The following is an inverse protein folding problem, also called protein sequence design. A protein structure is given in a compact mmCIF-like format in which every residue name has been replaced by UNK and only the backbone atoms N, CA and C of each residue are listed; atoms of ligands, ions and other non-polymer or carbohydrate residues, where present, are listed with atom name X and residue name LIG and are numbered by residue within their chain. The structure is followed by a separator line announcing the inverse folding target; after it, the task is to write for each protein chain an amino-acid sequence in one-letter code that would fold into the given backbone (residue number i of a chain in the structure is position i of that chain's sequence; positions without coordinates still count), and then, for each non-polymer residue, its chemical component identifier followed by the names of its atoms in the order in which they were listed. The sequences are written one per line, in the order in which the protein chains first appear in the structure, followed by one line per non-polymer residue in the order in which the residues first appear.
data_IF_687708870958
#
_entry.id   IF_687708870958
#
_cell.length_a   1.000
_cell.length_b   1.000
_cell.length_c   1.000
_cell.angle_alpha   90.00
_cell.angle_beta   90.00
_cell.angle_gamma   90.00
#
_symmetry.space_group_name_H-M   'P 1'
#
loop_
_entity.id
_entity.type
_entity.pdbx_description
1 polymer ?
#
# COMPACT_ATOMS: atom_id res chain seq x y z
N UNK A 1 -33.73 -30.02 -40.11
CA UNK A 1 -32.40 -29.26 -38.81
C UNK A 1 -32.05 -29.45 -37.65
N UNK A 2 -33.04 -30.76 -37.19
CA UNK A 2 -33.15 -31.21 -36.08
C UNK A 2 -32.07 -32.25 -35.20
N UNK A 3 -31.58 -33.01 -36.02
CA UNK A 3 -30.91 -34.46 -36.18
C UNK A 3 -29.53 -34.45 -35.45
N UNK A 4 -28.78 -33.28 -36.01
CA UNK A 4 -27.14 -33.09 -35.11
C UNK A 4 -27.71 -33.26 -33.70
N UNK A 5 -28.35 -31.87 -33.15
CA UNK A 5 -28.98 -32.26 -31.60
C UNK A 5 -28.78 -33.10 -30.73
N UNK A 6 -30.05 -33.96 -31.60
CA UNK A 6 -29.98 -35.28 -31.26
C UNK A 6 -28.79 -36.46 -31.37
N UNK A 7 -28.05 -36.54 -31.81
CA UNK A 7 -26.92 -37.02 -32.30
C UNK A 7 -25.12 -36.75 -31.25
N UNK A 8 -25.47 -35.51 -30.84
CA UNK A 8 -24.31 -34.45 -29.96
C UNK A 8 -24.85 -34.34 -28.75
N UNK A 9 -26.26 -35.08 -28.29
CA UNK A 9 -26.97 -35.47 -27.07
C UNK A 9 -25.96 -35.91 -25.97
N UNK A 10 -25.49 -37.16 -26.31
CA UNK A 10 -24.70 -38.24 -25.54
C UNK A 10 -23.20 -37.67 -25.09
N UNK A 11 -22.61 -36.72 -25.85
CA UNK A 11 -21.30 -36.31 -26.16
C UNK A 11 -21.06 -34.88 -25.34
N UNK A 12 -22.44 -34.15 -25.33
CA UNK A 12 -22.58 -32.92 -24.76
C UNK A 12 -22.08 -32.91 -23.07
N UNK A 13 -22.38 -33.12 -22.33
CA UNK A 13 -21.95 -33.93 -21.14
C UNK A 13 -20.22 -34.06 -20.74
N UNK A 14 -19.42 -34.65 -21.59
CA UNK A 14 -18.33 -35.17 -21.76
C UNK A 14 -17.51 -34.23 -22.14
N UNK A 15 -18.06 -32.94 -23.28
CA UNK A 15 -17.84 -32.41 -23.79
C UNK A 15 -17.76 -31.16 -22.20
N UNK A 16 -18.86 -30.50 -21.49
CA UNK A 16 -18.81 -29.74 -20.93
C UNK A 16 -17.76 -30.49 -19.65
N UNK A 17 -17.95 -31.57 -19.54
CA UNK A 17 -16.98 -31.94 -18.14
C UNK A 17 -15.46 -31.48 -18.59
N UNK A 18 -14.99 -31.95 -19.89
CA UNK A 18 -13.71 -31.75 -20.05
C UNK A 18 -13.58 -30.03 -20.39
N UNK A 19 -14.33 -29.37 -20.93
CA UNK A 19 -13.98 -27.90 -21.11
C UNK A 19 -14.06 -27.62 -19.13
N UNK A 20 -15.25 -27.71 -18.23
CA UNK A 20 -15.13 -27.27 -17.68
C UNK A 20 -14.50 -27.54 -16.15
N UNK A 21 -13.06 -28.40 -16.28
CA UNK A 21 -12.43 -28.44 -15.23
C UNK A 21 -11.03 -27.60 -15.56
N UNK A 22 -10.62 -27.19 -16.84
CA UNK A 22 -9.63 -26.61 -17.10
C UNK A 22 -10.45 -25.25 -17.01
N UNK A 23 -11.41 -25.14 -17.21
CA UNK A 23 -11.57 -23.55 -16.84
C UNK A 23 -12.25 -23.07 -15.18
N UNK A 24 -12.28 -24.22 -14.37
CA UNK A 24 -12.41 -24.12 -13.38
C UNK A 24 -11.05 -23.84 -12.66
N UNK A 25 -10.03 -24.86 -13.01
CA UNK A 25 -8.58 -24.84 -12.97
C UNK A 25 -8.02 -23.27 -12.90
N UNK A 26 -8.32 -22.33 -13.94
CA UNK A 26 -7.54 -21.52 -14.44
C UNK A 26 -7.89 -20.26 -13.76
N UNK A 27 -9.95 -20.26 -13.71
CA UNK A 27 -10.54 -19.33 -12.77
C UNK A 27 -9.86 -19.15 -11.31
N UNK A 28 -9.77 -20.50 -10.78
CA UNK A 28 -9.15 -20.75 -9.14
C UNK A 28 -7.51 -19.84 -9.24
N UNK A 29 -6.61 -20.01 -10.22
CA UNK A 29 -5.34 -19.74 -10.43
C UNK A 29 -5.46 -18.26 -10.51
N UNK A 30 -6.44 -17.85 -11.36
CA UNK A 30 -6.20 -15.79 -11.33
C UNK A 30 -6.60 -15.44 -10.60
N UNK A 31 -7.70 -15.86 -9.30
CA UNK A 31 -7.95 -15.45 -7.96
C UNK A 31 -7.09 -15.75 -7.11
N UNK A 32 -6.32 -16.33 -6.90
CA UNK A 32 -4.88 -16.56 -6.62
C UNK A 32 -3.95 -15.81 -6.14
N UNK A 33 -3.73 -15.45 -7.89
CA UNK A 33 -2.37 -14.27 -8.19
C UNK A 33 -2.94 -13.15 -8.01
N UNK A 34 -4.65 -12.54 -8.22
CA UNK A 34 -4.82 -11.02 -7.61
C UNK A 34 -5.15 -10.99 -6.25
N UNK A 35 -5.51 -11.79 -5.55
CA UNK A 35 -5.11 -11.78 -3.92
C UNK A 35 -4.08 -11.40 -3.78
N UNK A 36 -3.18 -12.65 -4.04
CA UNK A 36 -2.02 -12.63 -3.83
C UNK A 36 -1.19 -11.12 -3.65
N UNK A 37 -1.30 -10.57 -4.98
CA UNK A 37 -0.44 -9.19 -5.40
C UNK A 37 -1.62 -7.94 -4.52
N UNK A 38 -2.45 -8.29 -4.18
CA UNK A 38 -3.13 -7.38 -3.58
C UNK A 38 -3.10 -7.19 -2.47
N UNK A 39 -2.82 -8.62 -1.71
CA UNK A 39 -2.18 -7.78 -0.43
C UNK A 39 -0.93 -7.61 0.26
N UNK A 40 0.28 -7.69 -0.81
CA UNK A 40 1.25 -7.09 -0.75
C UNK A 40 1.23 -5.59 -1.67
N UNK A 41 0.77 -5.59 -2.58
CA UNK A 41 0.70 -4.15 -2.61
C UNK A 41 -0.14 -2.91 -1.50
N UNK A 42 -0.57 -3.57 -0.55
CA UNK A 42 -1.70 -3.27 0.67
C UNK A 42 -0.65 -2.93 1.39
N UNK A 43 0.09 -3.69 1.67
CA UNK A 43 1.42 -3.78 2.80
C UNK A 43 2.02 -2.68 2.23
N UNK A 44 2.65 -2.42 1.08
CA UNK A 44 3.29 -1.49 0.95
C UNK A 44 2.78 0.42 0.56
N UNK A 45 1.17 -0.14 0.14
CA UNK A 45 0.98 1.34 0.52
C UNK A 45 0.30 2.36 1.77
N UNK A 46 0.34 0.69 2.83
CA UNK A 46 0.29 1.29 4.64
C UNK A 46 1.48 1.64 4.75
N UNK A 47 2.91 0.89 4.80
CA UNK A 47 4.14 1.33 5.01
C UNK A 47 4.31 2.66 4.47
N UNK A 48 3.51 2.42 3.31
CA UNK A 48 4.11 4.45 2.58
C UNK A 48 2.97 5.67 3.34
N UNK A 49 1.82 5.29 3.63
CA UNK A 49 1.23 6.26 4.20
C UNK A 49 1.60 6.78 5.85
N UNK A 50 2.48 5.17 6.33
CA UNK A 50 2.71 5.61 7.89
C UNK A 50 3.67 6.17 7.48
N UNK A 51 4.84 5.90 6.51
CA UNK A 51 5.98 6.41 6.68
C UNK A 51 5.55 8.97 6.66
N UNK A 52 4.76 8.50 5.31
CA UNK A 52 4.03 10.07 5.02
C UNK A 52 3.78 10.65 6.21
N UNK A 53 3.00 10.28 6.68
CA UNK A 53 2.06 10.55 8.40
C UNK A 53 3.19 11.10 9.16
N UNK A 54 4.13 9.70 9.31
CA UNK A 54 5.25 10.34 10.73
C UNK A 54 6.17 11.49 10.36
N UNK A 55 6.56 11.39 9.23
CA UNK A 55 7.31 12.69 8.65
C UNK A 55 6.70 13.83 8.73
N UNK A 56 5.20 14.21 8.20
CA UNK A 56 4.50 15.52 8.55
C UNK A 56 4.06 15.73 9.61
N UNK A 57 4.14 14.82 10.94
CA UNK A 57 3.96 15.12 12.15
C UNK A 57 5.40 15.31 13.11
N UNK A 58 6.43 14.76 12.03
CA UNK A 58 7.72 14.78 12.94
C UNK A 58 8.11 16.56 12.71
N UNK A 59 8.15 17.02 11.07
CA UNK A 59 7.99 18.22 10.68
C UNK A 59 7.20 19.47 11.59
N UNK A 60 5.73 19.17 11.58
CA UNK A 60 4.78 19.88 12.42
C UNK A 60 5.54 20.11 13.88
N UNK A 61 6.32 19.27 14.35
CA UNK A 61 6.87 19.13 16.06
C UNK A 61 8.02 19.80 15.75
N UNK A 62 8.53 20.43 14.63
CA UNK A 62 10.06 21.06 14.29
C UNK A 62 11.14 20.37 15.18
N UNK A 63 10.95 18.93 14.85
CA UNK A 63 11.70 18.12 15.49
C UNK A 63 13.16 18.18 14.66
N UNK A 64 14.52 18.06 15.15
CA UNK A 64 16.03 17.97 15.02
C UNK A 64 15.76 16.49 14.00
N UNK A 65 16.97 16.30 12.89
CA UNK A 65 16.92 15.32 11.84
C UNK A 65 16.75 13.81 13.07
N UNK A 66 17.20 13.26 13.81
CA UNK A 66 17.44 12.48 14.35
C UNK A 66 16.72 11.98 15.23
N UNK A 67 15.82 13.20 15.72
CA UNK A 67 14.38 13.06 16.37
C UNK A 67 13.39 12.64 15.68
N UNK A 68 13.25 13.36 14.38
CA UNK A 68 12.45 12.98 13.09
C UNK A 68 11.97 11.95 12.75
N UNK A 69 13.51 11.14 12.55
CA UNK A 69 14.01 9.81 12.11
C UNK A 69 13.23 9.16 12.82
N UNK A 70 13.58 9.16 14.44
CA UNK A 70 13.29 8.20 15.51
C UNK A 70 11.59 8.01 16.05
N UNK A 71 11.02 9.40 15.40
CA UNK A 71 9.06 9.31 15.89
C UNK A 71 8.81 8.88 14.62
N UNK A 72 9.09 8.88 13.14
CA UNK A 72 8.78 8.41 12.01
C UNK A 72 9.15 6.94 11.82
N UNK A 73 10.10 6.13 12.40
CA UNK A 73 9.99 4.95 12.87
C UNK A 73 9.21 3.86 14.40
N UNK A 74 9.28 5.17 15.08
CA UNK A 74 8.34 4.91 15.99
C UNK A 74 6.98 4.56 15.48
N UNK A 75 6.25 5.64 14.77
CA UNK A 75 5.17 5.45 14.43
C UNK A 75 4.50 4.66 13.39
N UNK A 76 5.61 4.51 12.37
CA UNK A 76 5.50 2.95 11.31
C UNK A 76 5.37 2.04 12.14
N UNK A 77 6.33 1.48 13.12
CA UNK A 77 6.66 0.05 13.98
C UNK A 77 4.94 0.11 14.47
N UNK A 78 4.72 0.98 15.21
CA UNK A 78 2.82 1.63 15.59
C UNK A 78 1.80 1.29 15.26
N UNK A 79 1.69 2.22 13.74
CA UNK A 79 0.59 2.00 13.16
C UNK A 79 0.45 0.90 12.06
N UNK A 80 1.44 0.40 11.94
CA UNK A 80 1.42 -0.74 10.83
C UNK A 80 2.85 -1.81 10.63
N UNK A 81 2.14 -2.29 12.25
CA UNK A 81 2.84 -3.30 12.56
C UNK A 81 3.32 -4.76 11.55
N UNK A 82 1.73 -4.93 10.84
CA UNK A 82 2.02 -6.47 10.18
C UNK A 82 2.35 -6.17 8.57
N UNK A 83 2.62 -4.32 8.16
CA UNK A 83 3.54 -4.21 7.24
C UNK A 83 5.16 -4.27 7.08
N UNK A 84 5.14 -3.55 8.52
CA UNK A 84 6.81 -4.16 8.34
C UNK A 84 7.23 -5.19 9.27
N UNK A 85 6.40 -6.46 9.14
CA UNK A 85 6.85 -8.03 9.79
C UNK A 85 6.21 -8.41 8.07
N UNK A 86 5.41 -8.13 7.40
CA UNK A 86 5.48 -8.64 6.13
C UNK A 86 6.51 -8.33 5.08
N UNK A 87 6.70 -7.28 4.70
CA UNK A 87 8.16 -6.89 4.24
C UNK A 87 8.97 -6.94 4.44
N UNK A 88 9.41 -7.05 5.73
CA UNK A 88 10.60 -7.43 6.79
C UNK A 88 11.86 -6.35 6.38
N UNK A 89 11.53 -5.07 5.95
CA UNK A 89 12.51 -4.78 5.28
C UNK A 89 13.79 -4.25 6.53
N UNK A 90 15.10 -4.02 6.07
CA UNK A 90 16.15 -3.95 6.22
C UNK A 90 15.85 -2.60 7.65
N UNK A 91 16.63 -2.17 8.60
CA UNK A 91 16.84 -1.26 9.65
C UNK A 91 16.95 -0.23 9.19
N UNK A 92 18.24 -0.37 7.79
CA UNK A 92 18.87 0.56 7.00
C UNK A 92 18.16 1.41 6.09
N UNK A 93 17.30 0.74 5.69
CA UNK A 93 16.44 0.82 4.39
C UNK A 93 15.11 1.25 5.18
N UNK A 94 14.82 1.51 6.06
CA UNK A 94 13.11 1.76 6.70
C UNK A 94 14.06 3.58 7.42
N UNK A 95 15.74 3.46 7.86
CA UNK A 95 16.26 4.71 7.91
C UNK A 95 16.20 6.15 7.11
N UNK A 96 16.70 5.38 5.63
CA UNK A 96 16.33 5.60 4.68
C UNK A 96 15.19 6.30 3.89
N UNK A 97 14.39 5.14 4.11
CA UNK A 97 12.99 5.76 3.54
C UNK A 97 12.63 6.87 4.22
N UNK A 98 12.50 6.91 6.30
CA UNK A 98 12.12 7.82 6.63
C UNK A 98 12.83 9.50 6.60
N UNK A 99 14.01 9.13 6.24
CA UNK A 99 14.80 10.50 5.87
C UNK A 99 14.16 11.36 4.77
N UNK A 100 14.06 9.99 3.19
CA UNK A 100 13.66 10.46 2.36
C UNK A 100 12.29 11.04 2.11
N UNK A 101 11.31 10.65 2.77
CA UNK A 101 9.88 11.34 3.19
C UNK A 101 10.16 12.02 3.87
N UNK A 102 10.64 12.66 4.83
CA UNK A 102 11.06 14.03 5.79
C UNK A 102 11.25 15.09 4.83
N UNK A 103 12.22 14.33 3.40
CA UNK A 103 12.69 15.64 2.70
C UNK A 103 11.83 16.09 1.89
N UNK A 104 10.87 14.66 1.07
CA UNK A 104 9.79 15.12 0.28
C UNK A 104 8.56 15.75 1.08
N UNK A 105 8.29 15.78 2.26
CA UNK A 105 7.40 16.51 2.90
C UNK A 105 7.50 17.58 3.19
N UNK A 106 9.17 18.09 3.54
CA UNK A 106 9.22 19.72 3.55
C UNK A 106 9.40 20.11 2.31
N UNK A 107 10.15 19.19 0.97
CA UNK A 107 9.73 19.93 -0.12
C UNK A 107 8.21 20.26 -1.05
N UNK A 108 7.32 19.51 -0.14
CA UNK A 108 5.63 19.93 -0.42
C UNK A 108 5.19 21.36 -0.22
N UNK A 109 5.03 21.79 -1.25
CA UNK A 109 4.50 23.43 -1.13
C UNK A 109 3.54 23.58 -0.56
N UNK A 110 2.17 22.79 -0.93
CA UNK A 110 1.38 22.80 0.08
C UNK A 110 1.69 22.93 1.66
N UNK A 111 2.52 21.83 2.54
CA UNK A 111 3.08 22.15 3.60
C UNK A 111 3.75 23.17 3.91
N UNK A 112 4.29 23.31 3.25
CA UNK A 112 5.25 24.86 3.50
C UNK A 112 3.99 26.08 3.25
N UNK A 113 3.05 25.96 2.80
CA UNK A 113 1.88 26.51 2.58
C UNK A 113 0.94 26.98 3.98
N UNK A 114 1.04 25.63 4.26
CA UNK A 114 0.41 25.38 5.69
C UNK A 114 0.96 25.99 7.01
N UNK A 115 2.53 25.87 7.01
CA UNK A 115 3.47 26.25 7.88
C UNK A 115 3.95 27.68 8.32
N UNK A 116 3.73 28.37 6.84
CA UNK A 116 3.64 30.32 6.64
C UNK A 116 2.71 30.34 7.32
N UNK A 117 1.21 30.15 7.00
CA UNK A 117 -0.11 30.55 7.04
C UNK A 117 0.10 30.39 8.62
N UNK A 118 0.32 29.19 9.68
CA UNK A 118 0.02 28.92 11.17
C UNK A 118 1.48 30.25 11.66
N UNK A 119 2.56 30.10 11.31
CA UNK A 119 3.61 31.34 11.74
C UNK A 119 2.81 32.79 11.57
N UNK A 120 2.26 33.51 10.54
CA UNK A 120 1.37 34.63 10.28
C UNK A 120 0.53 34.58 11.20
N UNK A 121 -0.41 33.99 11.39
CA UNK A 121 -1.46 33.54 12.11
C UNK A 121 -0.44 34.04 13.91
N UNK A 122 0.54 33.44 14.37
CA UNK A 122 1.01 33.43 15.24
C UNK A 122 1.94 34.67 15.56
N UNK A 123 2.01 35.23 14.46
CA UNK A 123 2.53 36.77 14.45
C UNK A 123 1.48 37.56 14.76
N UNK A 124 0.26 37.64 14.47
CA UNK A 124 -1.01 38.42 14.61
C UNK A 124 -1.40 38.15 16.21
N UNK A 125 -1.07 37.33 16.75
CA UNK A 125 -2.13 36.99 17.95
C UNK A 125 -0.78 37.63 19.58
N UNK A 126 0.68 37.87 19.37
CA UNK A 126 1.64 38.25 19.48
C UNK A 126 1.68 39.80 19.45
#
# INVERSE_FOLDING_TARGET
MNGFLTAAQPYALEILGLALTPAILWASVQIARRTGLDIEQRHRDALHTALMTGARLALAKQLTAAAAIELVLGYVRQSVPDAVGKLNPPQSVLENLAKSKIEAVKADPAFQAGHAIGEAIKQAIR
#
